data_IF_234650700357
#
_entry.id   IF_234650700357
#
_cell.length_a   1.000
_cell.length_b   1.000
_cell.length_c   1.000
_cell.angle_alpha   90.00
_cell.angle_beta   90.00
_cell.angle_gamma   90.00
#
_symmetry.space_group_name_H-M   'P 1'
#
loop_
_entity.id
_entity.type
_entity.pdbx_description
1 polymer ?
#
# COMPACT_ATOMS: atom_id res chain seq x y z
N UNK A 1 -28.80 43.05 15.54
CA UNK A 1 -29.20 41.88 15.70
C UNK A 1 -28.01 41.06 16.33
N UNK A 2 -28.23 39.74 17.32
CA UNK A 2 -26.76 39.41 17.83
C UNK A 2 -27.03 37.93 17.02
N UNK A 3 -25.62 37.89 16.81
CA UNK A 3 -25.25 36.61 16.83
C UNK A 3 -25.83 34.99 16.87
N UNK A 4 -26.05 34.46 15.33
CA UNK A 4 -25.70 33.02 14.76
C UNK A 4 -24.71 32.30 14.89
N UNK A 5 -23.86 32.87 15.58
CA UNK A 5 -22.64 32.36 15.39
C UNK A 5 -21.89 31.44 16.66
N UNK A 6 -22.46 31.09 17.80
CA UNK A 6 -22.15 30.60 18.57
C UNK A 6 -23.27 29.14 19.16
N UNK A 7 -23.61 28.73 18.31
CA UNK A 7 -24.34 27.19 18.26
C UNK A 7 -23.34 26.03 17.48
N UNK A 8 -22.38 26.36 16.83
CA UNK A 8 -21.65 25.26 16.01
C UNK A 8 -19.66 25.06 17.22
N UNK A 9 -19.66 26.00 17.77
CA UNK A 9 -18.22 25.65 18.18
C UNK A 9 -17.82 24.54 19.56
N UNK A 10 -18.97 23.33 19.81
CA UNK A 10 -19.32 22.99 21.08
C UNK A 10 -18.67 21.21 20.96
N UNK A 11 -18.26 20.76 19.75
CA UNK A 11 -17.62 19.51 19.36
C UNK A 11 -16.97 18.88 18.93
N UNK A 12 -15.46 19.69 18.99
CA UNK A 12 -14.35 19.29 18.69
C UNK A 12 -12.81 19.34 19.37
N UNK A 13 -13.23 18.94 20.85
CA UNK A 13 -11.82 18.66 21.43
C UNK A 13 -12.63 17.28 22.17
N UNK A 14 -12.02 16.10 22.20
CA UNK A 14 -10.59 15.63 21.66
C UNK A 14 -10.36 14.25 21.33
N UNK A 15 -9.64 13.48 20.54
CA UNK A 15 -8.71 12.57 20.05
C UNK A 15 -8.06 12.99 19.58
N UNK A 16 -6.91 13.19 20.00
CA UNK A 16 -5.17 12.76 19.30
C UNK A 16 -4.76 11.59 19.51
N UNK A 17 -3.69 11.33 18.45
CA UNK A 17 -3.18 9.78 18.54
C UNK A 17 -3.46 8.71 17.98
N UNK A 18 -3.46 8.66 16.56
CA UNK A 18 -3.02 7.90 16.05
C UNK A 18 -2.08 8.85 14.56
N UNK A 19 -0.77 8.43 14.80
CA UNK A 19 0.70 9.08 13.79
C UNK A 19 -0.22 8.73 12.46
N UNK A 20 -0.85 9.81 11.58
CA UNK A 20 -0.54 9.01 9.97
C UNK A 20 0.78 8.54 9.93
N UNK A 21 1.61 7.70 9.53
CA UNK A 21 2.56 7.86 8.70
C UNK A 21 2.26 7.97 7.70
N UNK A 22 3.16 8.79 7.13
CA UNK A 22 3.15 9.21 5.82
C UNK A 22 3.15 8.34 4.54
N UNK A 23 1.74 7.86 4.17
CA UNK A 23 1.25 7.07 3.40
C UNK A 23 1.86 8.12 2.21
N UNK A 24 3.08 8.15 1.72
CA UNK A 24 2.94 9.15 0.49
C UNK A 24 1.65 9.76 -0.24
N UNK A 25 1.48 10.35 -0.68
CA UNK A 25 0.56 10.79 -1.70
C UNK A 25 0.83 10.62 -3.06
N UNK A 26 1.43 9.34 -3.61
CA UNK A 26 1.24 8.53 -5.45
C UNK A 26 0.19 9.37 -5.86
N UNK A 27 0.96 10.58 -6.60
CA UNK A 27 0.31 10.98 -7.45
C UNK A 27 -0.18 10.26 -8.59
N UNK A 28 -1.43 10.49 -9.06
CA UNK A 28 -1.59 9.79 -10.04
C UNK A 28 -1.01 9.37 -11.14
N UNK A 29 0.04 8.59 -11.43
CA UNK A 29 0.67 8.10 -12.39
C UNK A 29 0.24 6.98 -12.73
N UNK A 30 0.62 6.51 -13.80
CA UNK A 30 0.79 5.40 -14.49
C UNK A 30 0.47 4.49 -14.14
N UNK A 31 -0.43 3.72 -13.78
CA UNK A 31 -0.48 2.24 -13.05
C UNK A 31 0.09 0.98 -14.17
N UNK A 32 0.77 0.16 -14.43
CA UNK A 32 1.50 -0.48 -14.89
C UNK A 32 0.74 -2.30 -14.48
N UNK A 33 0.37 -3.20 -15.45
CA UNK A 33 0.42 -4.59 -14.97
C UNK A 33 1.09 -5.18 -15.69
N UNK A 34 1.77 -5.92 -14.76
CA UNK A 34 2.83 -7.19 -15.15
C UNK A 34 2.58 -8.21 -14.45
N UNK A 35 2.63 -9.73 -15.31
CA UNK A 35 2.96 -10.78 -15.09
C UNK A 35 4.07 -11.52 -14.99
N UNK A 36 4.51 -12.27 -13.78
CA UNK A 36 5.62 -12.69 -13.90
C UNK A 36 5.42 -14.40 -13.04
N UNK A 37 5.84 -15.33 -13.24
CA UNK A 37 6.34 -16.82 -12.74
C UNK A 37 7.66 -16.03 -11.28
N UNK A 38 6.59 -16.93 -10.05
CA UNK A 38 7.46 -16.56 -8.67
C UNK A 38 8.40 -17.97 -8.63
N UNK A 39 9.89 -17.78 -9.06
CA UNK A 39 10.85 -18.92 -9.16
C UNK A 39 11.67 -19.28 -8.22
N UNK A 40 11.98 -18.17 -7.43
CA UNK A 40 12.72 -18.04 -6.34
C UNK A 40 12.98 -16.80 -5.29
N UNK A 41 13.49 -16.92 -3.75
CA UNK A 41 13.14 -16.03 -3.27
C UNK A 41 13.45 -14.58 -3.82
N UNK A 42 14.81 -14.55 -4.27
CA UNK A 42 15.06 -13.09 -5.14
C UNK A 42 14.31 -12.70 -5.90
N UNK A 43 13.07 -13.46 -6.40
CA UNK A 43 11.95 -12.46 -7.04
C UNK A 43 11.27 -11.48 -6.03
N UNK A 44 11.44 -11.79 -4.57
CA UNK A 44 10.41 -10.81 -4.09
C UNK A 44 10.61 -9.65 -3.65
N UNK A 45 12.34 -9.67 -4.36
CA UNK A 45 12.77 -7.79 -3.75
C UNK A 45 12.37 -6.77 -5.25
N UNK A 46 12.21 -8.00 -6.38
CA UNK A 46 11.43 -7.30 -7.32
C UNK A 46 10.05 -6.62 -7.24
N UNK A 47 9.42 -7.98 -6.12
CA UNK A 47 7.96 -7.42 -5.91
C UNK A 47 7.68 -6.63 -5.26
N UNK A 48 8.38 -6.18 -4.25
CA UNK A 48 8.65 -5.11 -3.39
C UNK A 48 8.95 -3.66 -4.28
N UNK A 49 9.58 -3.99 -5.16
CA UNK A 49 10.48 -2.39 -6.05
C UNK A 49 8.99 -2.03 -6.67
N UNK A 50 7.93 -3.50 -7.29
CA UNK A 50 7.16 -2.60 -8.31
C UNK A 50 6.16 -2.56 -7.52
N UNK A 51 5.36 -2.85 -6.22
CA UNK A 51 4.27 -2.88 -5.67
C UNK A 51 4.93 -0.97 -5.16
N UNK A 52 5.97 -0.95 -4.40
CA UNK A 52 6.73 0.51 -4.18
C UNK A 52 6.48 1.55 -5.28
N UNK A 53 6.02 1.19 -6.36
CA UNK A 53 6.51 2.05 -7.58
C UNK A 53 4.84 2.31 -8.01
N UNK A 54 4.06 1.86 -7.04
CA UNK A 54 2.24 1.70 -7.55
C UNK A 54 1.82 0.60 -8.79
N UNK A 55 3.00 0.15 -9.29
CA UNK A 55 2.71 -1.15 -10.12
C UNK A 55 1.40 -2.09 -9.41
N UNK A 56 0.51 -3.02 -10.50
CA UNK A 56 -0.01 -4.49 -10.18
C UNK A 56 0.43 -5.71 -10.98
N UNK A 57 0.57 -6.47 -9.72
CA UNK A 57 1.97 -7.81 -9.99
C UNK A 57 0.67 -8.79 -10.46
N UNK A 58 0.60 -9.92 -11.57
CA UNK A 58 -0.01 -11.20 -11.69
C UNK A 58 1.03 -12.05 -11.29
N UNK A 59 1.45 -12.78 -10.10
CA UNK A 59 2.42 -13.63 -9.42
C UNK A 59 2.21 -14.71 -10.00
N UNK A 60 2.59 -16.09 -10.81
CA UNK A 60 2.46 -17.43 -11.20
C UNK A 60 3.11 -18.38 -9.98
N UNK A 61 2.50 -18.41 -8.95
CA UNK A 61 3.12 -19.35 -8.04
C UNK A 61 3.84 -20.78 -8.23
N UNK A 62 3.01 -21.22 -9.46
CA UNK A 62 3.26 -22.90 -9.84
C UNK A 62 4.52 -23.33 -9.94
N UNK A 63 5.56 -22.30 -10.28
CA UNK A 63 6.83 -23.20 -10.29
C UNK A 63 8.07 -23.15 -8.89
N UNK A 64 7.35 -22.51 -7.83
CA UNK A 64 7.89 -22.20 -6.60
C UNK A 64 7.53 -23.31 -5.79
N UNK A 65 5.82 -24.08 -6.07
CA UNK A 65 5.15 -24.95 -5.60
C UNK A 65 5.86 -26.21 -5.49
N UNK A 66 6.31 -26.49 -6.67
CA UNK A 66 6.86 -27.66 -7.28
C UNK A 66 8.42 -27.85 -6.73
N UNK A 67 9.40 -26.40 -6.19
CA UNK A 67 10.50 -26.72 -5.39
C UNK A 67 10.38 -26.87 -3.95
N UNK A 68 10.78 -27.75 -3.17
CA UNK A 68 10.66 -27.77 -1.41
C UNK A 68 11.03 -26.72 -1.10
N UNK A 69 9.92 -25.69 0.13
CA UNK A 69 10.48 -25.01 0.62
C UNK A 69 12.00 -24.64 1.49
N UNK A 70 12.48 -26.04 1.21
CA UNK A 70 13.60 -26.22 2.03
C UNK A 70 14.83 -25.91 1.20
N UNK A 71 14.76 -25.41 -0.47
CA UNK A 71 15.85 -25.93 -1.08
C UNK A 71 16.38 -24.64 -1.98
N UNK A 72 16.09 -23.30 -1.07
CA UNK A 72 15.63 -22.12 -1.96
C UNK A 72 16.31 -21.20 -0.65
#
# INVERSE_FOLDING_TARGET
MPGLGELFRKHKKEEKEKTPKAEAEEKPGKTFLKAMPLRDLSDLDVVKREVRSGNILILRITPLANKSVDDV
#
